data_IF_431282572994
#
_entry.id   IF_431282572994
#
_cell.length_a   1.000
_cell.length_b   1.000
_cell.length_c   1.000
_cell.angle_alpha   90.00
_cell.angle_beta   90.00
_cell.angle_gamma   90.00
#
_symmetry.space_group_name_H-M   'P 1'
#
loop_
_entity.id
_entity.type
_entity.pdbx_description
1 polymer ?
#
# COMPACT_ATOMS: atom_id res chain seq x y z
N UNK A 1 -7.71 1.26 -12.55
CA UNK A 1 -9.61 1.46 -11.83
C UNK A 1 -9.58 1.04 -10.56
N UNK A 2 -9.21 0.75 -9.64
CA UNK A 2 -9.05 0.79 -8.27
C UNK A 2 -8.90 1.49 -7.29
N UNK A 3 -8.32 2.82 -8.02
CA UNK A 3 -8.19 4.17 -7.34
C UNK A 3 -9.78 5.22 -7.30
N UNK A 4 -10.86 4.87 -8.20
CA UNK A 4 -11.57 6.08 -8.34
C UNK A 4 -13.06 5.69 -7.66
N UNK A 5 -13.19 4.28 -6.77
CA UNK A 5 -14.80 4.36 -6.41
C UNK A 5 -14.68 4.77 -5.00
N UNK A 6 -13.98 5.15 -4.30
CA UNK A 6 -14.14 5.43 -2.61
C UNK A 6 -14.17 6.89 -2.35
N UNK A 7 -15.06 7.76 -3.25
CA UNK A 7 -15.56 9.08 -3.29
C UNK A 7 -16.84 9.07 -2.82
N UNK A 8 -17.35 9.18 -1.61
CA UNK A 8 -18.69 9.09 -0.83
C UNK A 8 -18.58 9.14 0.45
N UNK A 9 -18.75 11.12 1.26
CA UNK A 9 -18.17 11.05 2.08
C UNK A 9 -18.80 10.46 3.09
N UNK A 10 -17.78 9.48 3.89
CA UNK A 10 -18.16 8.80 5.36
C UNK A 10 -16.88 9.93 6.45
N UNK A 11 -17.69 10.48 7.30
CA UNK A 11 -16.33 10.79 8.54
C UNK A 11 -15.66 10.09 8.89
N UNK A 12 -14.07 10.50 8.62
CA UNK A 12 -13.18 9.87 8.31
C UNK A 12 -12.79 8.98 9.73
N UNK A 13 -12.93 7.64 10.15
CA UNK A 13 -12.44 6.81 11.31
C UNK A 13 -10.65 7.30 11.40
N UNK A 14 -10.66 7.86 12.43
CA UNK A 14 -8.90 8.55 12.93
C UNK A 14 -8.26 7.79 12.13
N UNK A 15 -6.95 7.97 12.09
CA UNK A 15 -6.02 7.16 11.49
C UNK A 15 -5.42 6.72 12.72
N UNK A 16 -5.44 5.05 12.50
CA UNK A 16 -4.74 4.10 13.75
C UNK A 16 -5.62 3.81 14.91
N UNK A 17 -6.87 4.56 14.91
CA UNK A 17 -7.55 3.90 15.95
C UNK A 17 -8.90 2.70 15.39
N UNK A 18 -9.14 1.44 15.41
CA UNK A 18 -10.42 1.02 15.68
C UNK A 18 -11.43 1.20 15.90
N UNK A 19 -12.38 0.97 15.72
CA UNK A 19 -13.85 0.96 16.35
C UNK A 19 -14.17 0.43 17.89
N UNK A 20 -14.22 1.44 18.71
CA UNK A 20 -14.13 1.16 19.83
C UNK A 20 -14.99 -0.71 19.94
N UNK A 21 -16.26 -1.06 19.87
CA UNK A 21 -16.97 -1.83 19.73
C UNK A 21 -16.18 -2.95 19.31
N UNK A 22 -15.50 -2.79 18.37
CA UNK A 22 -14.84 -3.92 17.58
C UNK A 22 -13.78 -4.44 18.61
N UNK A 23 -13.14 -3.66 19.26
CA UNK A 23 -11.77 -3.53 19.88
C UNK A 23 -12.72 -4.49 21.36
N UNK A 24 -13.80 -3.67 22.01
CA UNK A 24 -14.55 -4.68 22.93
C UNK A 24 -14.69 -5.94 22.63
N UNK A 25 -15.93 -6.32 21.33
CA UNK A 25 -15.67 -7.39 20.97
C UNK A 25 -14.60 -8.29 20.78
N UNK A 26 -13.86 -8.15 19.87
CA UNK A 26 -12.26 -8.99 20.01
C UNK A 26 -11.89 -9.15 21.47
N UNK A 27 -11.90 -8.47 22.25
CA UNK A 27 -11.24 -8.61 23.69
C UNK A 27 -12.30 -9.37 24.04
N UNK A 28 -13.28 -9.53 24.33
CA UNK A 28 -14.52 -9.94 24.98
C UNK A 28 -14.01 -11.73 24.35
N UNK A 29 -13.53 -12.32 22.54
CA UNK A 29 -13.79 -13.42 22.42
C UNK A 29 -12.83 -14.05 22.59
N UNK A 30 -11.73 -13.22 22.89
CA UNK A 30 -10.46 -14.02 23.76
C UNK A 30 -10.53 -13.86 25.04
N UNK A 31 -11.33 -13.08 25.80
CA UNK A 31 -11.11 -13.72 27.14
C UNK A 31 -12.22 -14.76 27.65
N UNK A 32 -13.34 -15.03 26.76
CA UNK A 32 -14.13 -15.92 26.97
C UNK A 32 -13.99 -17.53 26.97
N UNK A 33 -12.83 -17.70 25.88
CA UNK A 33 -12.30 -19.22 25.07
C UNK A 33 -11.13 -19.65 25.81
N UNK A 34 -10.54 -18.76 27.06
CA UNK A 34 -9.26 -19.22 27.89
C UNK A 34 -7.93 -19.29 26.81
N UNK A 35 -7.88 -19.03 25.30
CA UNK A 35 -6.95 -19.30 24.57
C UNK A 35 -7.30 -17.68 23.54
N UNK A 36 -6.30 -17.05 23.18
CA UNK A 36 -6.37 -16.19 22.58
C UNK A 36 -6.64 -16.68 21.23
N UNK A 37 -8.18 -16.19 21.18
CA UNK A 37 -9.03 -16.91 19.73
C UNK A 37 -8.63 -15.76 18.68
N UNK A 38 -7.72 -16.82 17.63
CA UNK A 38 -6.88 -15.58 16.16
C UNK A 38 -8.04 -15.08 15.64
N UNK A 39 -8.19 -13.64 15.65
CA UNK A 39 -9.45 -13.13 14.90
C UNK A 39 -8.98 -13.25 13.10
N UNK A 40 -9.89 -13.60 11.96
CA UNK A 40 -9.41 -13.86 10.98
C UNK A 40 -9.91 -12.38 9.89
N UNK A 41 -8.55 -11.84 9.48
CA UNK A 41 -8.57 -10.61 8.69
C UNK A 41 -8.62 -11.05 7.33
N UNK A 42 -8.39 -9.88 6.71
CA UNK A 42 -8.48 -9.62 5.04
C UNK A 42 -8.27 -8.17 5.26
N UNK A 43 -6.62 -7.89 4.72
CA UNK A 43 -6.19 -6.41 4.01
C UNK A 43 -5.95 -6.41 2.69
N UNK A 44 -6.18 -5.15 2.11
CA UNK A 44 -5.83 -4.79 0.43
C UNK A 44 -4.75 -3.69 0.41
N UNK A 45 -3.95 -4.26 -0.52
CA UNK A 45 -2.74 -3.15 -1.06
C UNK A 45 -2.40 -3.36 -2.34
N UNK A 46 -1.70 -2.85 -2.54
CA UNK A 46 -1.30 -2.23 -3.76
C UNK A 46 -0.27 -3.63 -4.93
N UNK A 47 -1.70 -3.68 -6.44
CA UNK A 47 -1.66 -4.94 -6.82
C UNK A 47 -0.46 -5.26 -7.14
N UNK A 48 0.35 -6.70 -7.63
CA UNK A 48 1.55 -6.74 -7.96
C UNK A 48 2.58 -7.22 -6.93
N UNK A 49 2.57 -6.81 -5.50
CA UNK A 49 3.55 -6.84 -4.25
C UNK A 49 2.99 -8.16 -3.68
N UNK A 50 2.19 -9.60 -4.27
CA UNK A 50 1.66 -10.30 -3.17
C UNK A 50 2.87 -11.12 -2.76
N UNK A 51 4.40 -11.46 -3.41
CA UNK A 51 5.28 -12.04 -2.86
C UNK A 51 5.67 -10.84 -1.78
N UNK A 52 5.52 -9.92 -1.65
CA UNK A 52 6.31 -8.97 -0.57
C UNK A 52 5.41 -9.28 0.77
N UNK A 53 4.13 -8.99 0.68
CA UNK A 53 3.48 -8.99 1.56
C UNK A 53 3.90 -9.84 3.05
N UNK A 54 3.91 -11.17 2.58
CA UNK A 54 4.16 -12.28 3.86
C UNK A 54 5.01 -11.31 5.02
N UNK A 55 6.51 -10.99 4.09
CA UNK A 55 7.70 -11.12 4.98
C UNK A 55 7.46 -9.11 5.48
N UNK A 56 6.34 -8.17 4.76
CA UNK A 56 6.33 -7.19 5.78
C UNK A 56 5.42 -6.94 7.01
N UNK A 57 4.64 -8.22 6.62
CA UNK A 57 3.31 -8.42 7.39
C UNK A 57 3.82 -8.92 8.59
N UNK A 58 4.48 -9.76 8.67
CA UNK A 58 5.27 -10.09 9.59
C UNK A 58 5.96 -9.59 9.93
N UNK A 59 7.22 -8.27 9.86
CA UNK A 59 7.81 -7.17 10.22
C UNK A 59 6.82 -6.40 11.00
N UNK A 60 5.86 -5.92 10.35
CA UNK A 60 4.89 -4.87 10.95
C UNK A 60 3.72 -5.03 12.27
N UNK A 61 3.44 -6.02 11.91
CA UNK A 61 2.54 -6.91 12.71
C UNK A 61 3.30 -8.52 12.99
N UNK A 62 3.79 -8.39 14.02
CA UNK A 62 4.65 -9.53 14.82
C UNK A 62 3.26 -10.44 15.35
N UNK A 63 3.05 -11.70 14.70
CA UNK A 63 2.59 -12.61 15.03
C UNK A 63 1.50 -13.30 14.67
N UNK A 64 1.04 -12.05 13.52
CA UNK A 64 0.21 -12.02 12.20
C UNK A 64 0.50 -13.54 11.17
N UNK A 65 -0.85 -14.42 11.52
CA UNK A 65 -0.13 -15.78 10.64
C UNK A 65 -1.10 -15.57 8.78
N UNK A 66 -0.11 -15.52 8.34
CA UNK A 66 -1.04 -15.35 6.70
C UNK A 66 -1.29 -16.89 6.58
N UNK A 67 -2.69 -16.58 6.00
CA UNK A 67 -3.54 -17.72 5.20
C UNK A 67 -3.17 -17.93 3.87
N UNK A 68 -3.69 -16.64 3.54
CA UNK A 68 -3.51 -16.54 1.81
C UNK A 68 -3.16 -15.42 1.21
N UNK A 69 -2.39 -15.12 0.05
CA UNK A 69 -2.39 -13.70 -0.55
C UNK A 69 -2.77 -13.95 -2.06
N UNK A 70 -3.42 -13.35 -1.88
CA UNK A 70 -4.01 -12.80 -3.48
C UNK A 70 -3.53 -11.40 -4.16
N UNK A 71 -3.32 -11.52 -5.38
CA UNK A 71 -3.31 -9.99 -6.12
C UNK A 71 -3.72 -9.01 -5.83
N UNK A 72 -2.87 -8.15 -4.50
CA UNK A 72 -4.14 -6.53 -4.31
C UNK A 72 -4.64 -7.21 -3.00
N UNK A 73 -4.53 -8.12 -1.98
CA UNK A 73 -5.32 -8.99 -1.35
C UNK A 73 -5.06 -10.19 -0.09
N UNK A 74 -4.70 -9.71 1.14
CA UNK A 74 -4.02 -10.85 2.45
C UNK A 74 -5.01 -11.46 3.01
N UNK A 75 -5.31 -12.19 3.27
CA UNK A 75 -5.97 -13.40 4.27
C UNK A 75 -5.34 -13.57 5.23
N UNK A 76 -5.29 -13.09 6.54
CA UNK A 76 -4.60 -13.69 7.85
C UNK A 76 -5.48 -13.82 9.00
N UNK A 77 -4.58 -14.33 10.10
CA UNK A 77 -4.98 -14.67 11.55
C UNK A 77 -4.19 -13.39 12.20
N UNK A 78 -4.81 -13.16 12.98
CA UNK A 78 -3.89 -12.35 14.24
C UNK A 78 -4.58 -12.22 15.80
N UNK A 79 -4.04 -12.68 16.76
CA UNK A 79 -4.64 -13.05 18.13
C UNK A 79 -3.98 -11.76 18.97
N UNK A 80 -3.31 -10.82 18.49
CA UNK A 80 -3.01 -9.52 19.48
C UNK A 80 -4.02 -8.92 19.63
N UNK A 81 -3.29 -7.55 20.33
CA UNK A 81 -3.78 -6.19 20.45
C UNK A 81 -4.61 -5.40 19.26
N UNK A 82 -6.02 -5.36 18.90
CA UNK A 82 -6.83 -4.97 17.88
C UNK A 82 -6.37 -3.57 17.53
N UNK A 83 -5.97 -2.95 18.39
CA UNK A 83 -5.56 -1.52 17.84
C UNK A 83 -3.70 -1.64 16.88
N UNK A 84 -3.19 -2.63 16.98
CA UNK A 84 -2.16 -2.86 15.99
C UNK A 84 -2.13 -3.01 14.92
N UNK A 85 -3.65 -3.85 14.34
CA UNK A 85 -4.36 -3.24 13.21
C UNK A 85 -3.94 -2.31 12.55
N UNK A 86 -4.44 -1.13 13.12
CA UNK A 86 -4.50 0.49 12.40
C UNK A 86 -3.50 0.67 11.91
N UNK A 87 -2.12 0.49 12.85
CA UNK A 87 -0.87 0.33 13.02
C UNK A 87 -0.54 -0.11 11.71
N UNK A 88 -0.99 -0.74 10.77
CA UNK A 88 -0.71 -1.49 9.64
C UNK A 88 -0.63 -0.28 8.38
N UNK A 89 0.32 0.83 8.05
CA UNK A 89 -0.16 1.37 7.06
C UNK A 89 0.05 1.02 5.65
N UNK A 90 0.77 -0.25 5.49
CA UNK A 90 0.92 -0.89 4.42
C UNK A 90 -0.71 -1.19 2.92
N UNK A 91 -1.38 -1.21 4.55
CA UNK A 91 -3.35 -1.40 4.19
C UNK A 91 -3.28 -0.45 3.56
N UNK A 92 -4.34 -0.22 2.31
CA UNK A 92 -5.39 0.46 2.22
C UNK A 92 -6.63 0.17 3.21
N UNK A 93 -7.37 -0.87 3.07
CA UNK A 93 -8.30 -0.89 3.86
C UNK A 93 -8.00 -2.32 4.98
N UNK A 94 -8.31 -2.11 5.84
CA UNK A 94 -8.51 -3.80 6.77
C UNK A 94 -9.86 -4.13 7.19
N UNK A 95 -9.95 -5.32 7.39
CA UNK A 95 -11.61 -6.16 7.52
C UNK A 95 -11.91 -7.72 8.53
N UNK A 96 -12.41 -7.08 9.16
CA UNK A 96 -12.81 -8.60 9.99
C UNK A 96 -13.81 -9.46 8.96
N UNK A 97 -13.11 -10.51 9.35
CA UNK A 97 -13.67 -11.68 8.35
C UNK A 97 -14.85 -12.37 9.05
N UNK A 98 -16.27 -12.20 8.95
CA UNK A 98 -17.23 -12.64 9.45
C UNK A 98 -17.85 -14.19 9.03
N UNK A 99 -17.57 -14.19 7.73
CA UNK A 99 -17.42 -15.59 6.50
C UNK A 99 -16.77 -15.43 5.68
N UNK A 100 -16.19 -16.48 5.83
CA UNK A 100 -15.49 -17.08 3.93
C UNK A 100 -16.24 -17.96 3.11
N UNK A 101 -15.97 -17.40 1.81
CA UNK A 101 -16.85 -18.69 1.05
C UNK A 101 -15.32 -19.39 -0.07
N UNK A 102 -16.46 -20.42 -0.61
CA UNK A 102 -14.93 -20.94 -1.96
C UNK A 102 -16.13 -21.49 -2.83
N UNK A 103 -15.56 -21.49 -3.75
CA UNK A 103 -16.16 -22.02 -4.80
C UNK A 103 -17.26 -21.27 -5.11
N UNK A 104 -18.55 -22.31 -5.59
CA UNK A 104 -19.88 -21.85 -5.76
C UNK A 104 -20.42 -20.88 -4.87
N UNK A 105 -20.69 -21.05 -3.54
CA UNK A 105 -20.85 -20.42 -2.73
C UNK A 105 -20.30 -18.85 -2.62
N UNK A 106 -19.08 -18.64 -2.95
CA UNK A 106 -18.54 -17.62 -3.33
C UNK A 106 -19.08 -16.69 -4.43
N UNK A 107 -20.08 -17.02 -4.83
CA UNK A 107 -20.89 -16.33 -5.94
C UNK A 107 -21.53 -15.02 -4.85
N UNK A 108 -21.72 -13.88 -5.12
CA UNK A 108 -22.47 -12.63 -5.03
C UNK A 108 -23.76 -13.04 -4.19
N UNK A 109 -24.51 -13.83 -5.10
CA UNK A 109 -25.99 -13.79 -5.29
C UNK A 109 -26.14 -15.40 -3.62
N UNK A 110 -25.32 -16.42 -3.89
CA UNK A 110 -25.00 -16.85 -2.72
C UNK A 110 -24.85 -16.91 -1.16
N UNK A 111 -23.59 -15.88 -1.64
CA UNK A 111 -22.96 -15.10 -0.34
C UNK A 111 -24.20 -14.43 0.70
N UNK A 112 -25.13 -13.51 0.02
CA UNK A 112 -26.07 -12.68 0.07
C UNK A 112 -26.86 -13.20 1.34
N UNK A 113 -27.39 -14.66 0.30
CA UNK A 113 -28.40 -15.50 1.04
C UNK A 113 -28.04 -16.13 2.57
N UNK A 114 -26.46 -16.93 2.26
CA UNK A 114 -26.17 -17.26 3.12
C UNK A 114 -25.82 -16.66 4.46
N UNK A 115 -25.73 -15.34 4.23
CA UNK A 115 -25.00 -14.35 5.00
C UNK A 115 -26.74 -13.98 5.57
N UNK A 116 -28.10 -14.00 5.03
CA UNK A 116 -29.16 -13.81 6.16
C UNK A 116 -29.40 -15.14 6.96
N UNK A 117 -28.88 -16.09 6.91
CA UNK A 117 -29.07 -16.95 7.75
C UNK A 117 -27.81 -16.62 9.09
N UNK A 118 -26.96 -15.52 8.87
CA UNK A 118 -26.13 -15.67 10.28
C UNK A 118 -26.73 -15.34 11.56
N UNK A 119 -26.48 -16.06 12.51
CA UNK A 119 -27.15 -15.73 14.14
C UNK A 119 -26.38 -14.69 14.74
N UNK A 120 -25.37 -14.21 14.90
CA UNK A 120 -24.70 -13.69 16.04
C UNK A 120 -23.28 -12.47 15.16
N UNK A 121 -23.41 -11.02 15.02
CA UNK A 121 -22.13 -10.46 14.46
C UNK A 121 -21.58 -9.55 15.06
N UNK A 122 -20.52 -8.94 15.55
CA UNK A 122 -19.87 -7.95 16.19
C UNK A 122 -20.86 -6.52 16.57
N UNK A 123 -21.23 -6.21 17.67
CA UNK A 123 -21.79 -5.94 17.72
C UNK A 123 -21.66 -3.80 16.85
N UNK A 124 -22.40 -3.23 16.63
CA UNK A 124 -22.46 -2.07 15.54
C UNK A 124 -23.24 -0.94 16.34
N UNK A 125 -22.42 -0.05 16.80
CA UNK A 125 -22.97 1.62 17.09
C UNK A 125 -23.68 2.13 15.94
N UNK A 126 -24.47 3.07 16.24
CA UNK A 126 -24.97 4.00 15.31
C UNK A 126 -25.86 3.49 14.17
N UNK A 127 -25.02 3.46 12.77
CA UNK A 127 -25.25 2.99 11.62
C UNK A 127 -24.72 2.38 10.67
N UNK A 128 -25.31 2.23 10.04
CA UNK A 128 -24.69 0.77 8.80
C UNK A 128 -24.97 0.73 7.60
N UNK A 129 -23.82 0.68 6.44
CA UNK A 129 -24.41 -0.01 5.58
C UNK A 129 -23.75 -1.30 5.08
N UNK A 130 -24.26 -1.92 3.62
CA UNK A 130 -23.79 -2.78 2.92
C UNK A 130 -23.48 -2.70 1.37
N UNK A 131 -22.07 -3.02 1.30
CA UNK A 131 -21.39 -3.32 0.27
C UNK A 131 -21.36 -4.00 -0.79
N UNK A 132 -21.52 -3.89 -1.94
CA UNK A 132 -21.23 -5.38 -2.87
C UNK A 132 -19.83 -5.22 -3.46
N UNK A 133 -18.94 -5.94 -3.57
CA UNK A 133 -17.78 -5.73 -4.80
C UNK A 133 -17.19 -7.12 -5.25
N UNK A 134 -17.60 -7.12 -6.39
CA UNK A 134 -16.96 -8.28 -7.79
C UNK A 134 -15.91 -7.86 -8.42
N UNK A 135 -14.69 -8.80 -8.09
CA UNK A 135 -13.04 -8.29 -8.81
C UNK A 135 -13.12 -7.02 -9.15
N UNK A 136 -13.22 -6.33 -7.55
CA UNK A 136 -12.54 -4.88 -7.14
C UNK A 136 -13.99 -3.83 -7.95
N UNK A 137 -14.90 -4.19 -7.95
CA UNK A 137 -15.88 -3.17 -9.11
C UNK A 137 -17.54 -3.10 -8.27
N UNK A 138 -17.89 -1.75 -7.52
CA UNK A 138 -18.92 -1.89 -7.11
C UNK A 138 -20.48 -2.61 -8.11
N UNK A 139 -20.94 -3.49 -7.25
CA UNK A 139 -21.99 -3.69 -8.30
C UNK A 139 -23.48 -3.74 -7.14
N UNK A 140 -24.35 -3.84 -7.98
CA UNK A 140 -26.04 -3.56 -7.63
C UNK A 140 -26.36 -5.22 -7.20
N UNK A 141 -27.23 -5.34 -5.84
CA UNK A 141 -28.09 -6.98 -5.56
C UNK A 141 -29.19 -6.26 -5.90
N UNK A 142 -29.99 -7.31 -6.28
CA UNK A 142 -31.43 -6.74 -5.90
C UNK A 142 -31.75 -6.48 -4.93
N UNK A 143 -32.72 -5.57 -4.67
CA UNK A 143 -33.40 -4.32 -3.31
C UNK A 143 -33.90 -5.30 -2.33
N UNK A 144 -34.56 -5.96 -3.04
CA UNK A 144 -35.19 -6.91 -1.61
C UNK A 144 -34.31 -7.76 -0.92
N UNK A 145 -33.39 -8.46 -1.66
CA UNK A 145 -31.97 -9.37 -0.57
C UNK A 145 -30.92 -8.42 0.16
N UNK A 146 -30.68 -7.09 -0.41
CA UNK A 146 -30.68 -6.37 0.55
C UNK A 146 -31.44 -5.58 1.59
N UNK A 147 -32.20 -5.25 1.07
CA UNK A 147 -33.74 -5.27 2.39
C UNK A 147 -33.86 -6.50 3.45
N UNK A 148 -34.16 -7.99 3.26
CA UNK A 148 -33.77 -8.61 3.99
C UNK A 148 -32.37 -8.68 5.02
N UNK A 149 -31.12 -8.69 4.34
CA UNK A 149 -29.60 -8.79 5.04
C UNK A 149 -29.79 -7.49 5.83
N UNK A 150 -30.23 -6.61 5.37
CA UNK A 150 -30.21 -5.05 5.97
C UNK A 150 -31.09 -5.28 7.43
N UNK A 151 -32.61 -5.62 7.33
CA UNK A 151 -33.00 -5.71 8.53
C UNK A 151 -32.55 -7.08 9.46
N UNK A 152 -31.98 -7.91 9.11
CA UNK A 152 -31.02 -9.17 9.81
C UNK A 152 -29.99 -8.22 10.54
N UNK A 153 -28.88 -7.60 9.72
CA UNK A 153 -28.30 -7.22 10.55
C UNK A 153 -28.40 -6.24 11.49
N UNK A 154 -29.93 -5.47 11.40
CA UNK A 154 -30.19 -4.33 12.07
C UNK A 154 -31.12 -5.09 13.40
N UNK A 155 -31.55 -6.46 13.02
CA UNK A 155 -31.90 -6.86 14.60
C UNK A 155 -30.82 -7.48 14.96
N UNK A 156 -29.65 -8.06 14.69
CA UNK A 156 -28.59 -8.55 15.18
C UNK A 156 -27.44 -7.56 16.15
N UNK A 157 -27.41 -6.29 15.19
CA UNK A 157 -26.44 -5.06 16.17
C UNK A 157 -27.04 -4.11 16.82
N UNK A 158 -28.60 -3.57 16.75
CA UNK A 158 -29.84 -3.13 16.56
C UNK A 158 -29.32 -1.59 16.20
N UNK A 159 -28.49 -1.39 15.39
CA UNK A 159 -27.69 -0.30 14.36
C UNK A 159 -28.94 -0.16 13.45
N UNK A 160 -28.42 1.37 13.16
CA UNK A 160 -29.98 1.62 11.94
C UNK A 160 -29.23 1.50 10.67
N UNK A 161 -29.93 1.61 9.72
CA UNK A 161 -29.36 1.23 8.03
C UNK A 161 -29.60 3.06 7.48
N UNK A 162 -28.04 2.92 7.10
CA UNK A 162 -27.56 4.73 6.60
C UNK A 162 -26.61 4.27 5.07
N UNK A 163 -27.60 5.06 4.41
CA UNK A 163 -26.23 4.34 2.89
C UNK A 163 -25.90 5.88 2.99
N UNK A 164 -25.24 6.91 3.25
CA UNK A 164 -24.94 8.04 2.94
C UNK A 164 -23.57 8.52 3.95
N UNK A 165 -23.57 8.05 5.33
CA UNK A 165 -23.01 8.30 6.26
C UNK A 165 -22.59 7.13 7.48
N UNK A 166 -22.60 5.95 6.82
CA UNK A 166 -22.83 5.37 7.89
C UNK A 166 -21.45 4.99 9.08
N UNK A 167 -21.70 4.66 10.31
CA UNK A 167 -20.63 4.30 11.07
C UNK A 167 -19.89 3.14 10.78
N UNK A 168 -20.49 2.02 10.21
CA UNK A 168 -20.36 1.06 10.26
C UNK A 168 -20.47 0.64 8.59
N UNK A 169 -19.16 -0.30 7.98
CA UNK A 169 -19.75 -0.82 6.82
C UNK A 169 -19.66 -2.22 6.64
N UNK A 170 -20.35 -3.35 6.36
CA UNK A 170 -20.25 -4.43 5.82
C UNK A 170 -20.01 -5.00 4.57
N UNK A 171 -19.28 -5.93 4.02
CA UNK A 171 -18.84 -5.56 2.78
C UNK A 171 -18.76 -6.92 2.35
N UNK A 172 -19.60 -7.24 0.89
CA UNK A 172 -19.28 -8.98 0.32
C UNK A 172 -18.35 -8.06 -0.43
N UNK A 173 -17.03 -9.28 -0.57
CA UNK A 173 -16.17 -9.17 -1.67
C UNK A 173 -15.96 -10.14 -2.19
N UNK A 174 -16.24 -10.33 -3.40
CA UNK A 174 -16.82 -11.69 -4.66
C UNK A 174 -15.39 -11.66 -5.27
N UNK A 175 -14.19 -12.97 -5.45
CA UNK A 175 -12.92 -12.02 -5.97
C UNK A 175 -12.47 -13.62 -6.98
N UNK A 176 -12.08 -12.97 -8.29
CA UNK A 176 -11.98 -14.21 -9.55
C UNK A 176 -11.43 -15.41 -9.00
N UNK A 177 -10.48 -15.41 -8.20
CA UNK A 177 -9.86 -16.80 -7.39
C UNK A 177 -10.54 -17.60 -7.04
N UNK A 178 -12.08 -17.40 -7.01
CA UNK A 178 -13.27 -18.54 -7.00
C UNK A 178 -13.37 -18.64 -4.80
N UNK A 179 -13.02 -17.09 -4.77
CA UNK A 179 -13.29 -17.14 -3.08
C UNK A 179 -14.00 -16.01 -2.50
N UNK A 180 -14.95 -15.75 -1.70
CA UNK A 180 -15.83 -14.58 -1.85
C UNK A 180 -15.41 -14.25 0.25
N UNK A 181 -15.91 -13.30 0.90
CA UNK A 181 -15.90 -13.22 2.22
C UNK A 181 -17.38 -11.96 2.37
N UNK A 182 -17.68 -12.34 3.48
CA UNK A 182 -18.47 -11.36 4.40
C UNK A 182 -17.85 -10.78 5.17
N UNK A 183 -17.71 -9.42 5.66
CA UNK A 183 -16.90 -9.07 6.08
C UNK A 183 -17.07 -7.90 6.77
N UNK A 184 -16.77 -6.93 7.66
CA UNK A 184 -16.69 -6.19 8.77
C UNK A 184 -15.58 -5.14 7.95
N UNK A 185 -15.51 -3.14 7.60
CA UNK A 185 -14.80 -2.74 7.41
C UNK A 185 -13.97 -2.18 8.80
N UNK A 186 -12.83 -2.43 9.12
CA UNK A 186 -12.45 -1.78 10.78
C UNK A 186 -11.36 -0.74 10.24
N UNK A 187 -11.24 -0.68 9.29
CA UNK A 187 -10.21 0.89 8.95
C UNK A 187 -9.89 1.12 7.23
N UNK A 188 -9.70 2.59 6.89
CA UNK A 188 -9.78 3.08 6.10
C UNK A 188 -8.14 3.56 6.39
N UNK A 189 -7.45 3.55 5.23
CA UNK A 189 -5.91 4.68 5.23
C UNK A 189 -6.26 5.58 4.81
N UNK A 190 -6.27 7.46 5.97
CA UNK A 190 -6.60 8.08 5.36
C UNK A 190 -6.40 8.79 4.51
N UNK A 191 -5.19 8.43 3.88
CA UNK A 191 -4.44 9.05 2.57
C UNK A 191 -5.23 8.83 1.27
N UNK A 192 -6.32 9.67 0.88
CA UNK A 192 -7.08 9.41 0.06
C UNK A 192 -6.16 10.43 -1.33
N UNK A 193 -6.41 10.45 -2.55
CA UNK A 193 -5.82 10.88 -3.66
C UNK A 193 -5.50 12.50 -3.41
N UNK A 194 -7.06 12.89 -2.30
CA UNK A 194 -6.94 14.16 -2.30
C UNK A 194 -6.06 14.75 -0.55
N UNK A 195 -5.45 14.27 -0.15
CA UNK A 195 -4.30 14.28 0.79
C UNK A 195 -3.25 14.27 0.46
N UNK A 196 -2.75 13.78 -0.94
CA UNK A 196 -1.64 13.77 -1.43
C UNK A 196 -1.25 15.16 -2.53
N UNK A 197 -0.16 15.59 -2.22
CA UNK A 197 0.00 16.50 -3.65
C UNK A 197 0.27 16.20 -5.06
N UNK A 198 -0.32 16.72 -6.20
CA UNK A 198 -0.21 15.98 -7.35
C UNK A 198 1.16 15.80 -7.69
N UNK A 199 1.09 14.37 -7.87
CA UNK A 199 2.78 13.47 -8.44
C UNK A 199 2.94 13.07 -7.19
N UNK A 200 2.37 13.02 -5.86
CA UNK A 200 2.99 12.20 -4.85
C UNK A 200 2.77 10.75 -4.41
N UNK A 201 3.90 10.41 -4.40
CA UNK A 201 3.83 8.96 -4.48
C UNK A 201 2.98 8.38 -3.22
N UNK A 202 2.37 7.80 -3.23
CA UNK A 202 2.06 7.15 -1.57
C UNK A 202 2.95 6.44 -0.78
N UNK A 203 2.76 6.28 0.17
CA UNK A 203 3.12 6.18 1.65
C UNK A 203 3.61 3.93 1.16
N UNK A 204 2.66 3.70 1.25
CA UNK A 204 2.62 2.09 0.96
C UNK A 204 3.13 1.53 -0.33
N UNK A 205 3.42 2.32 -1.37
CA UNK A 205 4.17 1.59 -2.27
C UNK A 205 5.49 2.29 -2.26
N UNK A 206 5.56 3.64 -1.53
CA UNK A 206 7.00 4.26 -1.46
C UNK A 206 8.05 3.15 -0.35
N UNK A 207 7.11 2.47 0.70
CA UNK A 207 7.14 1.22 1.65
C UNK A 207 7.99 0.14 0.70
N UNK A 208 7.46 -0.54 -0.46
CA UNK A 208 7.31 -1.63 -0.45
C UNK A 208 8.41 -1.46 -1.40
N UNK A 209 8.48 -0.23 -2.41
CA UNK A 209 10.04 0.19 -2.88
C UNK A 209 11.25 -0.22 -2.19
N UNK A 210 10.91 0.31 -0.97
CA UNK A 210 11.90 0.80 0.05
C UNK A 210 12.57 -0.95 0.43
N UNK A 211 11.39 -1.88 0.88
CA UNK A 211 11.76 -2.96 1.11
C UNK A 211 12.17 -4.06 0.24
N UNK A 212 12.09 -3.48 -1.76
CA UNK A 212 13.05 -4.57 -2.09
C UNK A 212 14.41 -4.21 -2.19
N UNK A 213 15.07 -2.86 -1.81
CA UNK A 213 16.21 -2.65 -1.58
C UNK A 213 17.08 -3.47 -0.31
N UNK A 214 18.05 -3.97 -0.44
CA UNK A 214 18.62 -4.94 0.51
C UNK A 214 19.76 -3.51 1.57
N UNK A 215 18.71 -3.00 2.44
CA UNK A 215 19.17 -2.10 3.15
C UNK A 215 19.60 -2.54 4.33
N UNK A 216 20.82 -2.12 5.30
CA UNK A 216 21.70 -2.25 6.05
C UNK A 216 21.89 -1.14 7.01
N UNK A 217 22.50 -1.39 8.12
CA UNK A 217 22.97 -0.29 9.23
C UNK A 217 23.80 0.69 8.37
N UNK A 218 24.84 0.16 7.45
CA UNK A 218 25.66 1.24 6.92
C UNK A 218 26.04 1.42 5.54
N UNK A 219 24.45 1.17 4.93
CA UNK A 219 23.83 1.77 4.01
C UNK A 219 23.94 3.25 3.38
N UNK A 220 24.30 3.43 2.39
CA UNK A 220 24.19 5.01 1.72
C UNK A 220 22.75 5.00 0.65
N UNK A 221 21.87 5.46 0.66
CA UNK A 221 20.79 5.47 0.11
C UNK A 221 20.31 7.08 -0.49
N UNK A 222 19.96 7.05 -2.09
CA UNK A 222 19.75 8.00 -2.59
C UNK A 222 18.65 8.30 -2.71
N UNK A 223 17.68 9.06 -3.24
CA UNK A 223 16.14 9.48 -3.94
C UNK A 223 16.75 10.86 -4.46
N UNK A 224 17.09 10.84 -5.76
CA UNK A 224 17.32 11.87 -6.60
C UNK A 224 16.53 12.66 -7.17
N UNK A 225 15.28 12.15 -7.07
CA UNK A 225 13.92 12.59 -7.69
C UNK A 225 12.68 12.88 -6.27
N UNK A 226 13.18 12.92 -5.49
CA UNK A 226 12.55 12.67 -3.85
C UNK A 226 11.16 13.46 -4.10
N UNK A 227 10.67 14.50 -4.81
CA UNK A 227 9.58 15.23 -4.77
C UNK A 227 8.71 15.43 -3.47
N UNK A 228 7.77 15.06 -2.51
CA UNK A 228 7.32 15.22 -1.69
C UNK A 228 7.95 14.99 -0.64
N UNK A 229 9.24 13.93 -0.48
CA UNK A 229 9.77 13.07 -0.23
C UNK A 229 9.31 11.67 0.79
N UNK A 230 8.31 11.35 -0.15
CA UNK A 230 7.87 9.86 -0.10
C UNK A 230 8.58 8.95 0.25
N UNK A 231 9.26 8.34 -0.58
CA UNK A 231 10.43 7.39 -0.41
C UNK A 231 11.37 7.62 0.96
N UNK A 232 12.15 8.79 1.45
CA UNK A 232 13.17 9.02 2.04
C UNK A 232 12.49 8.75 3.24
N UNK A 233 10.91 9.59 3.62
CA UNK A 233 10.08 9.02 4.79
C UNK A 233 10.09 7.72 5.28
N UNK A 234 9.49 7.02 4.41
CA UNK A 234 9.74 5.00 4.35
C UNK A 234 10.75 4.68 4.86
N UNK A 235 12.07 5.22 4.32
CA UNK A 235 13.44 4.62 4.80
C UNK A 235 13.71 5.26 6.54
N UNK A 236 13.64 6.27 6.39
CA UNK A 236 13.72 6.90 7.68
C UNK A 236 13.05 6.23 8.84
N UNK A 237 12.00 5.84 8.30
CA UNK A 237 10.93 5.37 9.50
C UNK A 237 11.09 3.88 10.08
N UNK A 238 11.47 3.22 8.68
CA UNK A 238 11.34 1.43 8.80
C UNK A 238 12.12 0.80 8.30
N UNK A 239 13.65 1.27 8.09
CA UNK A 239 14.71 0.63 7.80
C UNK A 239 16.13 1.22 8.24
N UNK A 240 17.09 0.48 8.29
CA UNK A 240 18.42 0.85 8.52
C UNK A 240 18.71 1.28 7.76
N UNK A 241 19.99 2.61 8.01
CA UNK A 241 20.84 3.31 7.20
C UNK A 241 21.47 3.84 7.91
N UNK A 242 22.69 4.24 7.60
CA UNK A 242 24.12 4.77 7.45
C UNK A 242 23.83 6.51 7.27
N UNK A 243 23.17 6.71 6.12
CA UNK A 243 23.00 7.94 5.59
C UNK A 243 22.13 7.94 4.34
N UNK A 244 20.89 8.69 4.28
CA UNK A 244 20.01 9.53 3.00
C UNK A 244 20.12 10.09 2.80
N UNK A 245 20.52 10.50 1.07
CA UNK A 245 20.74 11.44 0.21
C UNK A 245 19.20 11.69 -0.09
N UNK A 246 19.07 13.17 -0.32
CA UNK A 246 17.81 13.52 -0.97
C UNK A 246 17.83 14.50 -1.31
N UNK A 247 17.94 14.21 -2.55
CA UNK A 247 17.37 15.39 -3.38
C UNK A 247 16.34 15.77 -4.81
N UNK A 248 16.32 16.91 -5.23
CA UNK A 248 15.12 17.73 -6.09
C UNK A 248 16.07 18.21 -7.01
N UNK A 249 15.36 18.76 -8.36
CA UNK A 249 15.85 19.61 -9.45
C UNK A 249 15.13 20.83 -9.14
N UNK A 250 14.21 21.07 -8.68
CA UNK A 250 13.46 21.68 -8.15
C UNK A 250 13.77 22.50 -6.80
N UNK A 251 13.93 23.75 -6.47
CA UNK A 251 14.32 24.40 -5.68
C UNK A 251 13.48 24.74 -4.26
N UNK A 252 11.85 24.65 -4.88
CA UNK A 252 11.04 24.56 -3.74
C UNK A 252 10.84 23.62 -2.96
N UNK A 253 10.98 22.45 -4.02
CA UNK A 253 10.56 21.17 -3.57
C UNK A 253 12.51 20.64 -2.17
N UNK A 254 13.29 21.41 -2.95
CA UNK A 254 14.66 21.08 -2.30
C UNK A 254 13.97 22.00 -0.50
N UNK A 255 13.97 23.08 -0.37
CA UNK A 255 13.28 23.24 0.71
C UNK A 255 12.73 23.25 1.38
N UNK A 256 11.58 22.33 1.05
CA UNK A 256 10.34 21.68 1.60
C UNK A 256 10.82 20.31 1.95
N UNK A 257 11.41 19.73 1.71
CA UNK A 257 12.46 18.54 1.59
C UNK A 257 13.50 18.92 3.01
N UNK A 258 14.11 20.10 2.93
CA UNK A 258 15.11 20.51 4.04
C UNK A 258 14.46 21.10 5.17
N UNK A 259 12.95 21.04 5.23
CA UNK A 259 12.08 21.68 6.27
C UNK A 259 11.69 20.57 6.78
N UNK A 260 11.31 19.50 6.00
CA UNK A 260 10.52 18.23 6.69
C UNK A 260 11.60 17.25 7.27
N UNK A 261 12.55 16.83 6.23
CA UNK A 261 13.60 15.79 6.77
C UNK A 261 15.32 16.54 7.27
N UNK A 262 15.22 17.93 6.97
CA UNK A 262 16.42 18.42 7.38
C UNK A 262 16.53 18.24 9.30
N UNK A 263 17.90 17.86 9.57
CA UNK A 263 18.71 18.19 11.01
C UNK A 263 18.12 16.74 11.23
N UNK A 264 17.72 15.78 10.68
CA UNK A 264 17.33 13.74 11.43
C UNK A 264 19.24 13.58 11.17
N UNK A 265 19.42 12.48 12.14
CA UNK A 265 20.53 11.89 11.75
C UNK A 265 21.06 11.15 10.65
N UNK A 266 21.90 11.53 10.17
CA UNK A 266 22.01 10.80 8.52
C UNK A 266 21.58 11.18 7.37
N UNK A 267 20.63 12.36 7.56
CA UNK A 267 19.97 13.20 6.45
C UNK A 267 20.89 14.24 6.05
N UNK A 268 21.00 13.74 4.16
CA UNK A 268 21.55 15.30 3.43
C UNK A 268 20.43 15.62 2.73
N UNK A 269 20.24 16.28 2.51
CA UNK A 269 18.94 17.37 1.48
C UNK A 269 19.78 18.18 0.46
N UNK A 270 19.80 17.92 -0.39
CA UNK A 270 20.24 19.17 -1.52
C UNK A 270 19.09 19.15 -3.10
N UNK A 271 19.23 20.87 -3.60
CA UNK A 271 18.68 21.10 -5.03
C UNK A 271 20.14 20.41 -5.68
N UNK A 272 19.45 19.52 -6.75
CA UNK A 272 20.70 18.48 -7.38
C UNK A 272 19.84 17.86 -8.56
N UNK A 273 20.29 18.11 -10.01
CA UNK A 273 20.33 17.26 -11.25
C UNK A 273 20.37 16.38 -10.88
N UNK A 274 19.64 15.53 -11.16
CA UNK A 274 19.91 13.79 -11.11
C UNK A 274 20.65 13.45 -12.47
N UNK A 275 20.77 13.93 -13.20
CA UNK A 275 21.47 13.39 -14.46
C UNK A 275 22.74 13.76 -14.55
N UNK A 276 22.86 14.64 -13.36
CA UNK A 276 24.62 15.19 -13.01
C UNK A 276 25.16 14.52 -11.88
N UNK A 277 24.50 14.11 -10.46
CA UNK A 277 24.17 13.98 -9.25
C UNK A 277 25.62 14.64 -9.09
N UNK A 278 25.96 16.28 -8.94
CA UNK A 278 27.44 16.53 -8.83
C UNK A 278 27.45 16.97 -7.25
N UNK A 279 28.58 16.35 -6.68
CA UNK A 279 28.84 16.91 -5.29
C UNK A 279 28.46 15.06 -4.71
N UNK A 280 27.96 14.23 -5.41
CA UNK A 280 28.01 12.96 -4.81
C UNK A 280 29.24 12.34 -4.84
N UNK A 281 30.06 11.63 -4.34
CA UNK A 281 31.70 11.02 -5.28
C UNK A 281 31.24 9.28 -5.49
N UNK A 282 31.61 9.24 -6.59
CA UNK A 282 31.90 7.97 -7.24
C UNK A 282 31.46 6.80 -6.39
N UNK A 283 31.29 6.01 -6.79
CA UNK A 283 31.12 4.59 -5.80
C UNK A 283 31.01 4.56 -4.09
N UNK A 284 30.04 5.35 -3.79
CA UNK A 284 29.36 5.94 -2.38
C UNK A 284 28.06 5.38 -1.92
N UNK A 285 27.37 5.19 -3.12
CA UNK A 285 26.08 5.03 -3.07
C UNK A 285 25.45 3.34 -3.02
N UNK A 286 24.96 2.19 -1.79
CA UNK A 286 24.44 1.36 -2.00
C UNK A 286 23.16 1.43 -2.63
N UNK A 287 21.84 2.15 -2.65
CA UNK A 287 20.94 2.03 -3.31
C UNK A 287 20.29 3.18 -3.38
N UNK A 288 19.80 2.86 -4.82
CA UNK A 288 19.24 4.51 -5.16
C UNK A 288 17.63 3.71 -5.04
N UNK A 289 16.66 4.68 -4.83
CA UNK A 289 15.54 4.39 -4.78
C UNK A 289 14.35 5.85 -4.90
N UNK A 290 13.74 5.66 -6.50
CA UNK A 290 13.24 6.69 -6.72
C UNK A 290 12.25 6.41 -7.62
N UNK A 291 11.36 7.54 -7.78
CA UNK A 291 10.06 7.75 -9.00
C UNK A 291 10.21 8.84 -9.72
N UNK A 292 11.41 8.61 -10.60
CA UNK A 292 11.42 9.78 -11.38
C UNK A 292 10.18 9.99 -12.59
N UNK A 293 10.30 11.42 -13.14
CA UNK A 293 9.05 11.93 -13.91
C UNK A 293 8.85 11.32 -15.17
N UNK A 294 7.76 11.07 -15.44
CA UNK A 294 7.31 9.90 -16.69
C UNK A 294 6.88 10.61 -17.78
N UNK A 295 7.39 11.93 -18.12
CA UNK A 295 7.01 13.12 -19.09
C UNK A 295 5.33 13.18 -19.26
N UNK A 296 4.19 12.96 -18.34
CA UNK A 296 2.48 13.40 -17.99
C UNK A 296 2.55 13.89 -17.62
N UNK A 297 3.31 15.30 -17.05
CA UNK A 297 3.09 16.75 -16.08
C UNK A 297 4.25 17.23 -16.22
N UNK A 298 5.30 16.98 -16.79
CA UNK A 298 6.50 17.74 -17.33
C UNK A 298 6.79 17.70 -18.78
N UNK A 299 7.14 18.28 -19.42
CA UNK A 299 7.57 18.17 -20.65
C UNK A 299 9.22 17.69 -20.47
N UNK A 300 9.67 16.73 -21.46
CA UNK A 300 10.70 15.67 -21.39
C UNK A 300 11.06 15.43 -23.08
N UNK A 301 11.51 16.32 -23.68
CA UNK A 301 11.97 16.33 -25.26
C UNK A 301 12.00 14.60 -25.75
N UNK A 302 13.13 14.17 -24.49
CA UNK A 302 13.92 12.72 -25.20
C UNK A 302 13.53 12.07 -24.04
N UNK A 303 12.86 11.19 -23.59
CA UNK A 303 12.22 10.81 -22.68
C UNK A 303 13.42 9.67 -22.87
N UNK A 304 13.78 9.07 -23.75
CA UNK A 304 14.98 7.90 -23.73
C UNK A 304 16.64 8.43 -23.63
N UNK A 305 16.55 10.01 -23.92
CA UNK A 305 17.69 9.88 -23.55
C UNK A 305 17.82 10.84 -22.42
N UNK A 306 16.91 11.12 -21.73
CA UNK A 306 16.43 11.58 -20.43
C UNK A 306 17.11 10.41 -19.12
N UNK A 307 16.53 8.82 -19.98
CA UNK A 307 16.77 7.77 -19.08
C UNK A 307 17.94 6.97 -18.78
N UNK A 308 18.27 7.27 -20.43
CA UNK A 308 20.01 7.21 -20.43
C UNK A 308 21.03 7.55 -19.31
N UNK A 309 20.58 8.98 -19.42
CA UNK A 309 21.64 10.42 -18.71
C UNK A 309 21.18 9.89 -17.23
N UNK A 310 20.07 9.49 -17.11
CA UNK A 310 19.78 9.26 -15.34
C UNK A 310 20.81 7.93 -15.07
N UNK A 311 20.40 7.11 -15.84
CA UNK A 311 21.24 5.33 -15.29
C UNK A 311 22.71 5.66 -15.23
N UNK A 312 23.63 6.69 -16.27
CA UNK A 312 24.92 7.10 -16.76
C UNK A 312 25.51 7.82 -15.18
N UNK A 313 24.07 8.35 -14.48
CA UNK A 313 24.87 9.53 -13.23
C UNK A 313 24.66 8.61 -12.08
N UNK A 314 23.42 7.05 -12.06
CA UNK A 314 23.27 6.20 -11.41
C UNK A 314 24.66 5.50 -11.51
N UNK A 315 24.80 4.75 -12.40
CA UNK A 315 26.04 4.31 -12.82
C UNK A 315 27.70 4.34 -12.06
N UNK A 316 27.96 6.02 -11.83
CA UNK A 316 28.71 6.67 -11.38
C UNK A 316 28.88 6.38 -10.08
N UNK A 317 27.75 6.89 -8.99
CA UNK A 317 28.10 7.24 -7.73
C UNK A 317 27.74 5.43 -7.43
N UNK A 318 26.52 4.48 -7.79
CA UNK A 318 26.62 3.41 -6.93
C UNK A 318 28.11 2.55 -6.94
N UNK A 319 28.31 1.91 -5.77
CA UNK A 319 28.77 1.20 -5.74
C UNK A 319 29.03 -0.01 -6.39
N UNK A 320 29.62 -1.33 -6.74
CA UNK A 320 29.78 -2.08 -7.05
C UNK A 320 28.60 -2.76 -6.86
N UNK A 321 27.88 -3.87 -7.28
CA UNK A 321 26.54 -4.61 -6.51
C UNK A 321 25.97 -3.20 -6.44
N UNK A 322 26.10 -2.61 -6.35
CA UNK A 322 24.88 -0.99 -5.69
C UNK A 322 23.34 -1.77 -6.81
N UNK A 323 22.47 -1.31 -6.11
CA UNK A 323 21.41 -1.62 -6.16
C UNK A 323 20.08 -0.24 -6.91
N UNK A 324 18.89 -0.26 -7.74
CA UNK A 324 18.13 0.71 -8.33
C UNK A 324 16.96 0.13 -7.92
N UNK A 325 16.17 0.96 -7.53
CA UNK A 325 14.39 0.59 -7.19
C UNK A 325 14.04 1.83 -8.04
N UNK A 326 13.53 1.70 -9.05
CA UNK A 326 12.83 2.55 -10.25
C UNK A 326 11.42 2.14 -10.30
N UNK A 327 10.33 2.89 -9.67
CA UNK A 327 8.92 3.43 -10.18
C UNK A 327 8.94 3.85 -11.78
N UNK A 328 8.21 3.11 -12.52
CA UNK A 328 8.36 3.66 -13.97
C UNK A 328 6.80 3.58 -14.66
N UNK A 329 5.91 3.48 -15.12
CA UNK A 329 5.57 4.16 -16.43
C UNK A 329 5.62 3.72 -17.70
N UNK A 330 6.76 4.61 -18.09
CA UNK A 330 7.66 4.56 -19.35
C UNK A 330 8.50 3.06 -18.91
N UNK A 331 7.81 1.49 -19.14
CA UNK A 331 8.30 0.71 -19.34
C UNK A 331 9.01 0.43 -20.43
N UNK A 332 8.96 0.35 -21.89
CA UNK A 332 9.84 0.39 -22.53
C UNK A 332 11.14 0.69 -22.38
N UNK A 333 11.11 2.61 -22.24
CA UNK A 333 12.20 2.82 -22.33
C UNK A 333 12.85 3.23 -20.87
N UNK A 334 12.75 2.44 -19.72
CA UNK A 334 13.44 2.56 -19.00
C UNK A 334 14.19 1.31 -18.89
N UNK A 335 13.22 -0.36 -19.44
CA UNK A 335 13.82 -1.20 -19.66
C UNK A 335 15.27 -0.84 -20.24
N UNK A 336 15.05 -0.61 -21.79
CA UNK A 336 16.02 -0.48 -22.86
C UNK A 336 16.99 0.57 -21.92
N UNK A 337 16.69 1.66 -21.20
CA UNK A 337 17.93 2.61 -21.04
C UNK A 337 18.64 1.88 -19.98
N UNK A 338 18.01 0.96 -18.98
CA UNK A 338 18.76 0.20 -18.28
C UNK A 338 19.49 -0.83 -18.65
N UNK A 339 19.07 -1.36 -19.70
CA UNK A 339 19.57 -2.64 -20.19
C UNK A 339 21.34 -2.06 -21.15
N UNK A 340 20.95 -0.79 -21.62
CA UNK A 340 22.29 -0.12 -22.19
C UNK A 340 23.02 0.42 -21.45
N UNK A 341 22.48 0.72 -20.09
CA UNK A 341 23.52 1.16 -19.22
C UNK A 341 24.10 0.15 -18.17
N UNK A 342 23.84 -0.96 -18.50
CA UNK A 342 24.51 -2.23 -17.16
C UNK A 342 23.54 -2.13 -16.58
N UNK A 343 22.63 -1.92 -16.50
CA UNK A 343 21.91 -2.57 -15.27
C UNK A 343 21.04 -3.69 -15.76
N UNK A 344 21.09 -5.05 -15.47
CA UNK A 344 20.79 -6.28 -15.63
C UNK A 344 19.19 -5.97 -14.79
N UNK A 345 18.33 -6.77 -15.22
CA UNK A 345 17.02 -6.33 -14.63
C UNK A 345 16.76 -7.83 -13.33
N UNK A 346 16.98 -7.72 -12.02
CA UNK A 346 16.66 -8.84 -11.33
C UNK A 346 15.21 -9.33 -10.82
N UNK A 347 14.36 -7.94 -11.32
CA UNK A 347 12.93 -8.29 -10.84
C UNK A 347 11.65 -7.15 -11.45
N UNK A 348 10.67 -7.65 -11.11
CA UNK A 348 9.86 -6.82 -11.97
C UNK A 348 8.46 -6.43 -11.33
N UNK A 349 7.54 -5.47 -10.89
CA UNK A 349 6.56 -5.72 -10.07
C UNK A 349 5.36 -4.73 -11.04
N UNK A 350 4.82 -5.46 -11.78
CA UNK A 350 3.78 -4.46 -12.65
C UNK A 350 3.06 -4.00 -11.30
N UNK A 351 2.38 -2.86 -11.59
CA UNK A 351 1.39 -2.32 -10.60
C UNK A 351 0.34 -1.17 -11.03
N UNK A 352 -0.41 -0.60 -10.57
CA UNK A 352 -1.41 0.32 -10.86
C UNK A 352 -0.81 2.01 -9.87
N UNK A 353 -0.98 2.83 -10.40
CA UNK A 353 0.06 3.87 -10.02
C UNK A 353 -1.21 5.22 -10.39
N UNK A 354 -1.97 5.68 -9.57
CA UNK A 354 -2.78 6.62 -9.87
C UNK A 354 -4.11 6.61 -11.10
N UNK A 355 -3.80 4.94 -11.58
CA UNK A 355 -4.82 4.51 -12.51
C UNK A 355 -4.15 3.77 -13.68
N UNK A 356 -2.72 4.66 -13.62
CA UNK A 356 -1.69 3.69 -14.96
C UNK A 356 -1.04 2.96 -14.80
N UNK A 357 -0.81 2.50 -15.85
CA UNK A 357 0.18 0.79 -15.47
C UNK A 357 1.34 1.59 -15.55
N UNK A 358 1.95 1.00 -14.33
CA UNK A 358 3.65 1.27 -13.93
C UNK A 358 3.92 0.02 -13.92
N UNK A 359 5.33 0.17 -13.20
CA UNK A 359 6.15 -1.21 -12.79
C UNK A 359 7.65 -0.91 -11.47
N UNK A 360 7.67 -1.22 -10.92
CA UNK A 360 8.77 -1.34 -10.11
C UNK A 360 10.02 -2.28 -10.27
N UNK A 361 11.18 -1.87 -10.61
CA UNK A 361 12.09 -2.51 -11.11
C UNK A 361 13.00 -2.38 -9.82
N UNK A 362 13.52 -3.86 -9.62
CA UNK A 362 14.60 -3.82 -9.14
C UNK A 362 16.04 -4.78 -9.98
N UNK A 363 16.69 -3.51 -9.99
CA UNK A 363 18.20 -3.62 -10.88
C UNK A 363 19.27 -3.31 -10.19
N UNK A 364 20.16 -3.81 -10.96
CA UNK A 364 21.43 -3.99 -9.41
C UNK A 364 22.61 -3.48 -10.65
N UNK A 365 23.42 -2.91 -10.33
CA UNK A 365 24.95 -2.44 -11.52
C UNK A 365 25.70 -4.03 -11.65
N UNK A 366 25.85 -3.75 -13.06
CA UNK A 366 26.32 -5.16 -13.74
C UNK A 366 27.91 -4.92 -13.66
N UNK A 367 28.54 -5.92 -14.22
CA UNK A 367 30.30 -5.67 -14.53
C UNK A 367 30.18 -4.40 -15.55
N UNK A 368 32.16 -3.63 -15.22
CA UNK A 368 31.69 -2.93 -16.56
C UNK A 368 31.68 -3.52 -17.41
N UNK A 369 31.07 -2.54 -18.17
CA UNK A 369 30.60 -3.00 -19.98
C UNK A 369 32.18 -2.52 -20.86
#
# INVERSE_FOLDING_TARGET
>A
MFNCLFGGGSHPIPSGKLPRDVVEYLQKANDSKGAFSMGAYISTFPTGFAGLIPTALQKLLPGAQVVQVYDGLVHYRYGGKPGDLGKVFLFHNTFLVLREFQGPASQMDSMVRSAAGIKSLPPSRGSFRVRYSVKNQFVAVPKERTRQLEGKIAALTHAKVDRVSPDTEYWFLQRSEGVGFFCRLLGRRQATERDLHPGELRPELAYLMASLAKLGRDSVVLDPFAGYGAIPKQVLGYFPYAMVLVSDLDRDRAVDLRASLGGKRGVSVAQRDALTLEGIPGATVDAIITDPPWGYYEEIEDIQVFYRGMFASFRRVLKPRGQVVLLSARKREAEAAAQEMGFPLRQRYDTLVNGKKAAVYLLEVGPAL
#
